data_IF_046829518417
#
_entry.id   IF_046829518417
#
_cell.length_a   1.000
_cell.length_b   1.000
_cell.length_c   1.000
_cell.angle_alpha   90.00
_cell.angle_beta   90.00
_cell.angle_gamma   90.00
#
_symmetry.space_group_name_H-M   'P 1'
#
loop_
_entity.id
_entity.type
_entity.pdbx_description
1 polymer ?
#
# COMPACT_ATOMS: atom_id res chain seq x y z
N UNK A 1 4.91 13.09 4.91
CA UNK A 1 4.97 12.79 3.55
C UNK A 1 4.05 12.31 3.55
N UNK A 2 3.00 12.03 2.17
CA UNK A 2 1.84 11.46 1.77
C UNK A 2 2.15 9.79 1.72
N UNK A 3 1.37 8.70 2.02
CA UNK A 3 1.36 7.34 2.30
C UNK A 3 1.86 7.65 0.47
N UNK A 4 1.18 7.65 -0.55
CA UNK A 4 1.84 7.84 -1.93
C UNK A 4 2.77 7.88 -2.06
N UNK A 5 4.02 9.42 -1.59
CA UNK A 5 4.96 9.35 -1.74
C UNK A 5 5.96 8.25 -0.80
N UNK A 6 5.67 7.65 -0.06
CA UNK A 6 6.43 6.85 0.88
C UNK A 6 6.44 5.90 0.02
N UNK A 7 4.99 4.95 -0.61
CA UNK A 7 5.32 4.01 -1.29
C UNK A 7 5.95 4.31 -2.68
N UNK A 8 5.95 5.28 -3.46
CA UNK A 8 6.68 5.06 -4.32
C UNK A 8 7.83 5.37 -4.00
N UNK A 9 8.67 5.68 -2.76
CA UNK A 9 10.09 5.73 -2.67
C UNK A 9 10.54 4.28 -2.10
N UNK A 10 9.26 3.55 -1.63
CA UNK A 10 9.45 2.31 -1.02
C UNK A 10 9.72 1.04 -2.15
N UNK A 11 9.02 1.60 -3.77
CA UNK A 11 8.86 0.50 -5.06
C UNK A 11 10.38 1.56 -5.69
N UNK A 12 11.03 2.01 -5.33
CA UNK A 12 12.26 2.66 -6.10
C UNK A 12 12.87 1.70 -6.90
N UNK A 13 14.08 2.06 -8.02
CA UNK A 13 14.38 1.34 -9.15
C UNK A 13 15.02 0.16 -9.12
N UNK A 14 15.42 -0.07 -7.58
CA UNK A 14 15.87 -1.67 -7.42
C UNK A 14 14.80 -2.90 -7.63
N UNK A 15 13.36 -2.13 -7.03
CA UNK A 15 12.99 -3.47 -7.34
C UNK A 15 12.19 -3.77 -8.74
N UNK A 16 11.82 -2.26 -9.64
CA UNK A 16 11.11 -2.54 -10.55
C UNK A 16 12.80 -3.31 -11.67
N UNK A 17 13.63 -3.04 -11.24
CA UNK A 17 14.37 -3.86 -12.06
C UNK A 17 14.48 -5.48 -11.40
N UNK A 18 14.53 -6.06 -10.81
CA UNK A 18 14.09 -7.28 -9.82
C UNK A 18 13.24 -7.85 -10.62
N UNK A 19 11.90 -7.07 -10.88
CA UNK A 19 10.85 -7.65 -11.31
C UNK A 19 10.85 -7.85 -13.07
N UNK A 20 12.18 -7.12 -13.68
CA UNK A 20 12.18 -6.76 -15.31
C UNK A 20 11.30 -5.42 -15.56
N UNK A 21 10.78 -5.00 -15.00
CA UNK A 21 9.86 -3.85 -15.29
C UNK A 21 10.93 -2.70 -15.49
N UNK A 22 12.31 -2.53 -15.47
CA UNK A 22 13.03 -1.29 -16.10
C UNK A 22 13.25 -1.48 -17.64
N UNK A 23 12.55 -1.75 -18.25
CA UNK A 23 12.94 -1.45 -19.35
C UNK A 23 10.90 -0.86 -19.83
N UNK A 24 10.02 -1.14 -19.17
CA UNK A 24 8.90 -0.04 -19.12
C UNK A 24 9.05 1.27 -19.42
N UNK A 25 7.93 1.34 -20.07
CA UNK A 25 8.34 3.13 -20.31
C UNK A 25 7.67 3.76 -19.08
N UNK A 26 7.73 5.03 -18.96
CA UNK A 26 8.17 5.32 -17.73
C UNK A 26 6.08 6.05 -17.20
N UNK A 27 5.58 5.71 -17.96
CA UNK A 27 3.60 5.76 -17.91
C UNK A 27 3.12 4.60 -17.12
N UNK A 28 3.77 3.60 -17.96
CA UNK A 28 3.71 2.11 -17.35
C UNK A 28 4.32 1.62 -16.00
N UNK A 29 5.49 1.80 -15.97
CA UNK A 29 5.87 2.43 -14.26
C UNK A 29 5.26 2.57 -13.38
N UNK A 30 4.62 4.19 -14.00
CA UNK A 30 4.14 4.94 -13.27
C UNK A 30 2.63 3.67 -12.60
N UNK A 31 1.97 3.66 -13.37
CA UNK A 31 0.40 2.63 -13.75
C UNK A 31 1.04 1.48 -12.81
N UNK A 32 1.79 0.72 -12.60
CA UNK A 32 2.17 -0.08 -11.84
C UNK A 32 2.78 -0.07 -10.56
N UNK A 33 3.49 1.20 -10.06
CA UNK A 33 3.37 1.89 -8.81
C UNK A 33 1.94 2.31 -8.23
N UNK A 34 0.82 3.22 -9.47
CA UNK A 34 -0.63 2.89 -8.74
C UNK A 34 -1.28 1.49 -8.56
N UNK A 35 -1.12 0.67 -9.26
CA UNK A 35 -1.84 -0.75 -8.84
C UNK A 35 -1.42 -0.91 -8.05
N UNK A 36 0.09 -1.41 -7.66
CA UNK A 36 1.00 -1.65 -6.58
C UNK A 36 0.81 -1.15 -4.51
N UNK A 37 0.43 -0.09 -5.05
CA UNK A 37 0.18 1.02 -3.85
C UNK A 37 -1.26 1.20 -3.39
N UNK A 38 -2.33 0.79 -4.89
CA UNK A 38 -3.44 0.53 -4.00
C UNK A 38 -3.95 -0.80 -3.64
N UNK A 39 -3.04 -2.18 -3.59
CA UNK A 39 -3.37 -2.98 -3.26
C UNK A 39 -2.63 -2.84 -1.58
N UNK A 40 -1.27 -2.47 -1.47
CA UNK A 40 -0.91 -2.21 0.09
C UNK A 40 -2.07 -0.96 0.16
N UNK A 41 -2.68 -0.60 0.05
CA UNK A 41 -3.50 0.63 1.04
C UNK A 41 -4.67 0.04 1.45
N UNK A 42 -5.28 -1.14 0.61
CA UNK A 42 -6.15 -2.05 0.64
C UNK A 42 -6.26 -3.41 1.38
N UNK A 43 -4.76 -3.48 1.42
CA UNK A 43 -4.41 -4.40 2.85
C UNK A 43 -4.21 -3.78 4.34
N UNK A 44 -3.30 -2.36 4.30
CA UNK A 44 -3.71 -1.81 5.48
C UNK A 44 -4.78 -1.49 6.00
N UNK A 45 -5.86 -0.85 4.71
CA UNK A 45 -7.07 -0.86 5.05
C UNK A 45 -7.57 -1.93 6.44
N UNK A 46 -7.80 -3.40 5.83
CA UNK A 46 -8.07 -4.42 6.23
C UNK A 46 -7.32 -4.95 7.22
N UNK A 47 -5.75 -4.85 7.35
CA UNK A 47 -5.60 -4.56 8.85
C UNK A 47 -5.68 -4.03 9.47
N UNK A 48 -5.69 -3.01 9.89
CA UNK A 48 -6.62 -1.94 10.13
C UNK A 48 -7.94 -2.01 10.79
N UNK A 49 -8.68 -2.31 10.72
CA UNK A 49 -9.76 -2.71 10.45
C UNK A 49 -10.27 -4.46 10.96
N UNK A 50 -8.97 -4.98 11.45
CA UNK A 50 -9.06 -5.80 12.38
C UNK A 50 -8.51 -5.52 13.82
N UNK A 51 -7.43 -4.42 13.38
CA UNK A 51 -6.85 -4.05 14.90
C UNK A 51 -7.64 -2.57 15.66
N UNK A 52 -8.77 -2.32 14.93
CA UNK A 52 -9.59 -1.16 15.55
C UNK A 52 -10.94 -1.83 16.09
N UNK A 53 -11.18 -1.16 17.23
CA UNK A 53 -12.30 -1.83 17.89
C UNK A 53 -13.48 -1.31 17.26
N UNK A 54 -14.95 -2.41 17.04
CA UNK A 54 -16.04 -2.39 16.17
C UNK A 54 -16.81 -1.63 16.54
N UNK A 55 -16.64 -0.22 17.70
CA UNK A 55 -17.47 1.19 17.19
C UNK A 55 -16.79 1.90 16.27
N UNK A 56 -15.42 1.73 16.14
CA UNK A 56 -14.51 2.56 14.79
C UNK A 56 -14.84 2.26 13.62
N UNK A 57 -14.58 0.82 13.58
CA UNK A 57 -14.89 -0.42 12.19
C UNK A 57 -16.18 0.40 11.27
N UNK A 58 -16.98 0.80 12.18
CA UNK A 58 -18.11 1.46 10.98
C UNK A 58 -17.89 2.74 10.82
N UNK A 59 -17.06 3.46 11.24
CA UNK A 59 -16.63 4.81 11.07
C UNK A 59 -15.62 4.94 10.00
N UNK A 60 -15.14 3.78 10.13
CA UNK A 60 -13.76 3.45 9.18
C UNK A 60 -14.73 2.94 7.58
N UNK A 61 -16.04 2.18 7.46
CA UNK A 61 -16.84 1.84 6.49
C UNK A 61 -16.94 2.94 5.67
N UNK A 62 -17.58 4.07 6.72
CA UNK A 62 -18.07 5.05 5.99
C UNK A 62 -17.30 5.57 5.57
N UNK A 63 -15.73 6.24 6.19
CA UNK A 63 -14.94 6.67 5.59
C UNK A 63 -13.99 5.90 4.11
N UNK A 64 -14.18 4.79 4.17
CA UNK A 64 -13.94 3.91 3.11
C UNK A 64 -14.62 3.98 2.05
N UNK A 65 -15.98 4.06 2.27
CA UNK A 65 -16.90 4.84 0.90
C UNK A 65 -17.22 6.16 0.64
N UNK A 66 -16.55 6.76 1.78
CA UNK A 66 -16.93 8.58 0.98
C UNK A 66 -16.13 9.21 0.68
N UNK A 67 -14.60 8.77 1.64
CA UNK A 67 -13.37 8.92 1.18
C UNK A 67 -12.26 7.97 0.12
N UNK A 68 -13.23 7.03 -0.47
CA UNK A 68 -12.44 6.20 -1.29
C UNK A 68 -11.47 6.94 -2.47
N UNK A 69 -11.61 8.34 -2.78
CA UNK A 69 -11.22 8.97 -3.48
C UNK A 69 -9.93 9.82 -3.02
N UNK A 70 -10.05 10.24 -1.45
CA UNK A 70 -9.23 10.57 -1.24
C UNK A 70 -8.41 10.16 0.05
N UNK A 71 -6.89 9.44 -0.45
CA UNK A 71 -6.22 8.64 0.17
C UNK A 71 -5.40 9.40 1.36
N UNK A 72 -5.46 10.67 1.85
CA UNK A 72 -5.31 11.69 2.30
C UNK A 72 -5.72 11.48 3.78
N UNK A 73 -6.66 11.89 3.43
CA UNK A 73 -7.68 11.92 4.49
C UNK A 73 -7.92 10.63 5.29
N UNK A 74 -8.01 9.53 4.72
CA UNK A 74 -8.11 8.20 4.90
C UNK A 74 -6.48 7.92 5.84
N UNK A 75 -5.40 8.17 4.97
CA UNK A 75 -4.01 8.56 5.77
C UNK A 75 -4.24 8.67 7.23
N UNK A 76 -5.01 10.10 7.44
CA UNK A 76 -4.94 11.28 8.85
C UNK A 76 -5.70 10.07 9.18
N UNK A 77 -6.53 10.12 9.16
CA UNK A 77 -7.51 9.26 10.20
C UNK A 77 -6.88 8.20 10.76
N UNK A 78 -6.28 7.20 10.04
CA UNK A 78 -5.58 6.25 10.67
C UNK A 78 -4.06 6.58 11.60
N UNK A 79 -3.64 7.57 11.22
CA UNK A 79 -2.32 7.97 12.00
C UNK A 79 -3.18 8.56 13.44
N UNK A 80 -4.48 8.94 13.50
CA UNK A 80 -5.05 9.35 14.35
C UNK A 80 -5.33 8.38 15.43
N UNK A 81 -5.70 7.27 15.00
CA UNK A 81 -6.59 6.13 15.90
C UNK A 81 -5.41 5.05 15.75
N UNK A 82 -4.09 4.79 15.07
CA UNK A 82 -3.29 3.92 15.40
C UNK A 82 -1.70 4.66 15.35
N UNK A 83 -1.32 4.66 16.72
CA UNK A 83 -0.32 5.17 16.69
C UNK A 83 1.20 4.69 16.09
N UNK A 84 0.80 3.17 15.99
CA UNK A 84 1.56 2.29 14.82
C UNK A 84 1.53 2.27 13.37
N UNK A 85 0.31 3.47 13.12
CA UNK A 85 0.32 3.33 11.69
C UNK A 85 1.40 3.58 10.33
N UNK A 86 2.28 3.92 10.83
CA UNK A 86 3.73 3.94 10.29
C UNK A 86 4.53 2.46 10.47
N UNK A 87 4.10 2.26 11.17
CA UNK A 87 4.88 0.45 11.38
C UNK A 87 4.41 -0.62 10.04
N UNK A 88 2.98 -0.47 10.37
CA UNK A 88 1.91 -1.37 9.83
C UNK A 88 2.16 -0.75 7.94
N UNK A 89 2.21 -0.02 8.14
CA UNK A 89 2.75 0.82 6.63
C UNK A 89 4.26 -0.23 6.23
N UNK A 90 4.79 0.19 6.38
CA UNK A 90 5.92 -0.70 6.60
C UNK A 90 6.61 -1.75 6.08
N UNK A 91 5.77 -2.13 7.39
CA UNK A 91 5.39 -3.87 7.19
C UNK A 91 4.77 -4.56 5.84
N UNK A 92 3.33 -3.74 5.82
CA UNK A 92 3.04 -4.15 4.46
C UNK A 92 3.41 -4.00 2.90
N UNK A 93 4.47 -2.91 3.18
CA UNK A 93 5.36 -3.20 2.13
C UNK A 93 6.11 -3.83 1.74
N UNK A 94 6.80 -4.22 3.13
CA UNK A 94 7.99 -5.31 3.00
C UNK A 94 7.11 -6.92 2.37
N UNK A 95 6.03 -7.16 3.11
CA UNK A 95 5.44 -7.87 2.98
C UNK A 95 5.29 -7.98 1.62
N UNK A 96 4.41 -7.27 0.71
CA UNK A 96 4.03 -7.52 -0.74
C UNK A 96 4.84 -7.42 -1.24
N UNK A 97 6.74 -6.57 -1.00
CA UNK A 97 7.08 -6.55 -2.05
C UNK A 97 7.88 -8.30 -2.31
N UNK A 98 8.05 -8.89 -0.82
CA UNK A 98 8.31 -10.01 -0.68
C UNK A 98 7.45 -10.72 -1.67
N UNK A 99 6.21 -10.99 -1.25
CA UNK A 99 4.87 -11.41 -2.53
C UNK A 99 5.30 -11.58 -3.73
N UNK A 100 5.52 -10.19 -4.07
CA UNK A 100 5.76 -10.05 -5.60
C UNK A 100 7.14 -10.81 -6.06
N UNK A 101 8.48 -10.47 -5.70
CA UNK A 101 9.20 -11.32 -5.71
C UNK A 101 9.34 -12.92 -5.29
N UNK A 102 8.79 -13.42 -4.87
CA UNK A 102 8.58 -14.77 -4.31
C UNK A 102 7.43 -15.29 -5.52
N UNK A 103 6.67 -14.84 -5.94
CA UNK A 103 5.64 -15.05 -7.00
C UNK A 103 6.25 -15.20 -8.42
N UNK A 104 7.26 -14.16 -8.75
CA UNK A 104 7.98 -13.97 -9.43
C UNK A 104 9.34 -14.89 -9.82
N UNK A 105 9.52 -15.24 -8.87
CA UNK A 105 10.99 -16.15 -8.16
C UNK A 105 10.29 -17.76 -9.01
N UNK A 106 9.23 -18.18 -8.17
CA UNK A 106 8.16 -19.32 -8.77
C UNK A 106 7.89 -19.12 -10.09
N UNK A 107 7.63 -18.36 -10.72
CA UNK A 107 7.25 -18.58 -12.61
C UNK A 107 8.59 -18.71 -13.12
N UNK A 108 9.59 -17.96 -12.87
CA UNK A 108 11.16 -18.77 -13.94
C UNK A 108 11.46 -20.11 -13.10
N UNK A 109 10.61 -21.10 -12.82
CA UNK A 109 11.13 -22.42 -12.32
C UNK A 109 10.33 -23.33 -13.02
#
# INVERSE_FOLDING_TARGET
MPLSTQLQAAFDTNLMAELGFDDLPTDEKMKMLETMGEIINKNIALRMFEELPDERAKELKTLLTSYADDPEKLEFFFRQELPNFDEIVKEEVALYKQDLLDKFDKDKK
#
